data_IF_563203616362
#
_entry.id   IF_563203616362
#
_cell.length_a   1.000
_cell.length_b   1.000
_cell.length_c   1.000
_cell.angle_alpha   90.00
_cell.angle_beta   90.00
_cell.angle_gamma   90.00
#
_symmetry.space_group_name_H-M   'P 1'
#
loop_
_entity.id
_entity.type
_entity.pdbx_description
1 polymer ?
#
# COMPACT_ATOMS: atom_id res chain seq x y z
N UNK A 1 14.45 -13.02 -2.26
CA UNK A 1 13.83 -12.75 -1.08
C UNK A 1 13.20 -11.50 -1.02
N UNK A 2 11.25 -11.41 -1.00
CA UNK A 2 10.67 -10.29 -1.19
C UNK A 2 10.01 -10.22 0.23
N UNK A 3 9.88 -9.17 0.95
CA UNK A 3 9.41 -8.59 1.99
C UNK A 3 8.08 -7.86 1.81
N UNK A 4 6.85 -8.32 2.02
CA UNK A 4 6.08 -7.76 2.10
C UNK A 4 5.52 -6.68 3.98
N UNK A 5 5.22 -5.83 3.59
CA UNK A 5 5.35 -4.75 4.67
C UNK A 5 3.99 -3.79 4.55
N UNK A 6 3.98 -3.65 6.12
CA UNK A 6 2.22 -2.70 5.91
C UNK A 6 2.72 -1.77 5.88
N UNK A 7 1.41 -1.00 5.46
CA UNK A 7 1.12 0.20 4.76
C UNK A 7 1.69 1.82 5.71
N UNK A 8 1.37 1.08 7.33
CA UNK A 8 1.92 2.31 8.05
C UNK A 8 3.27 2.25 8.03
N UNK A 9 4.39 1.05 7.25
CA UNK A 9 5.71 1.73 7.76
C UNK A 9 6.17 2.08 5.83
N UNK A 10 4.99 3.00 5.09
CA UNK A 10 5.46 3.82 4.17
C UNK A 10 5.66 5.25 4.47
N UNK A 11 7.19 5.06 4.62
CA UNK A 11 7.95 6.35 5.10
C UNK A 11 9.39 6.01 4.26
N UNK A 12 10.19 7.25 3.71
CA UNK A 12 11.01 7.52 3.26
C UNK A 12 12.62 6.65 4.26
N UNK A 13 12.91 6.44 5.47
CA UNK A 13 13.74 6.41 6.43
C UNK A 13 13.26 4.51 6.07
N UNK A 14 12.21 4.17 6.07
CA UNK A 14 11.76 2.80 6.25
C UNK A 14 12.21 1.90 4.57
N UNK A 15 11.86 2.86 3.83
CA UNK A 15 12.26 2.79 2.40
C UNK A 15 13.81 2.28 1.66
N UNK A 16 15.06 3.32 2.66
CA UNK A 16 15.96 3.29 2.91
C UNK A 16 16.83 2.24 3.50
N UNK A 17 16.42 1.90 4.64
CA UNK A 17 17.00 1.14 5.54
C UNK A 17 16.67 -0.67 4.46
N UNK A 18 15.30 -0.52 4.07
CA UNK A 18 15.00 -1.92 3.07
C UNK A 18 16.35 -2.31 2.26
N UNK A 19 16.68 -1.03 1.43
CA UNK A 19 17.46 -1.30 -0.02
C UNK A 19 18.93 -1.16 0.96
N UNK A 20 18.96 -0.42 1.38
CA UNK A 20 20.72 -0.65 2.23
C UNK A 20 20.45 -2.16 2.26
N UNK A 21 19.73 -2.68 3.10
CA UNK A 21 19.43 -4.45 3.01
C UNK A 21 19.70 -5.29 1.69
N UNK A 22 19.94 -4.57 0.78
CA UNK A 22 19.48 -5.18 -0.87
C UNK A 22 18.20 -6.06 -0.65
N UNK A 23 17.20 -5.89 -0.29
CA UNK A 23 15.91 -6.60 0.10
C UNK A 23 15.19 -5.77 -1.24
N UNK A 24 14.26 -6.75 -1.80
CA UNK A 24 13.10 -6.55 -2.84
C UNK A 24 11.94 -6.50 -1.80
N UNK A 25 11.34 -5.25 -1.69
CA UNK A 25 9.78 -5.19 -0.72
C UNK A 25 8.61 -4.94 -1.52
N UNK A 26 7.70 -4.91 -1.27
CA UNK A 26 6.33 -4.86 -1.30
C UNK A 26 5.28 -4.39 -0.49
N UNK A 27 4.58 -2.85 -0.71
CA UNK A 27 4.07 -2.60 0.84
C UNK A 27 3.07 -1.47 0.00
N UNK A 28 1.92 -1.00 0.57
CA UNK A 28 1.02 -0.20 0.06
C UNK A 28 1.18 0.63 0.35
N UNK A 29 1.35 2.05 -1.24
CA UNK A 29 1.38 3.52 -0.61
C UNK A 29 0.45 3.92 0.35
N UNK A 30 0.98 5.27 1.12
CA UNK A 30 -0.25 6.22 1.32
C UNK A 30 -0.66 7.08 0.73
N UNK A 31 -1.68 7.15 0.47
CA UNK A 31 -2.38 8.74 -0.42
C UNK A 31 -2.27 9.80 -0.19
N UNK A 32 -0.48 9.69 0.10
CA UNK A 32 -0.13 11.70 -0.34
C UNK A 32 -0.94 12.10 -1.07
N UNK A 33 -0.74 13.63 -0.76
CA UNK A 33 -1.12 14.63 -2.03
C UNK A 33 -0.39 13.77 -3.26
N UNK A 34 1.11 13.81 -3.08
CA UNK A 34 2.06 13.47 -4.38
C UNK A 34 1.28 12.09 -5.32
N UNK A 35 0.90 10.81 -4.29
CA UNK A 35 0.54 9.81 -4.55
C UNK A 35 -1.05 10.35 -4.96
N UNK A 36 -1.86 11.48 -5.37
CA UNK A 36 -3.29 11.48 -5.26
C UNK A 36 -2.87 12.03 -6.98
N UNK A 37 -1.84 12.93 -6.88
CA UNK A 37 -1.41 13.56 -8.37
C UNK A 37 -1.27 12.80 -9.21
N UNK A 38 -0.44 11.39 -8.80
CA UNK A 38 0.21 10.52 -9.79
C UNK A 38 -0.82 9.44 -10.44
N UNK A 39 -2.12 9.51 -9.46
CA UNK A 39 -3.65 8.97 -9.56
C UNK A 39 -4.02 9.38 -10.66
N UNK A 40 -4.21 11.11 -10.45
CA UNK A 40 -4.90 12.15 -11.38
C UNK A 40 -4.45 11.88 -13.03
N UNK A 41 -2.75 11.88 -12.98
CA UNK A 41 -1.52 11.67 -14.17
C UNK A 41 -2.40 10.53 -14.99
N UNK A 42 -2.40 9.34 -13.68
CA UNK A 42 -2.51 7.83 -14.77
C UNK A 42 -4.08 8.11 -15.36
N UNK A 43 -5.11 8.47 -14.80
CA UNK A 43 -6.67 8.89 -15.15
C UNK A 43 -6.55 9.38 -16.41
N UNK A 44 -5.48 10.98 -16.55
CA UNK A 44 -5.33 11.65 -17.30
C UNK A 44 -4.57 11.07 -18.57
N UNK A 45 -4.03 10.11 -18.99
CA UNK A 45 -2.75 9.08 -19.31
C UNK A 45 -1.95 9.49 -19.76
N UNK A 46 -1.18 10.72 -18.64
CA UNK A 46 -0.02 11.48 -18.89
C UNK A 46 1.11 10.63 -17.83
N UNK A 47 0.92 9.69 -17.22
CA UNK A 47 1.83 8.86 -16.03
C UNK A 47 1.01 7.19 -16.56
N UNK A 48 2.14 6.10 -16.73
CA UNK A 48 1.79 4.65 -17.03
C UNK A 48 1.63 4.49 -15.29
N UNK A 49 0.72 3.29 -15.34
CA UNK A 49 0.71 2.41 -14.00
C UNK A 49 1.75 1.78 -13.03
N UNK A 50 2.90 1.32 -14.52
CA UNK A 50 4.13 1.34 -13.35
C UNK A 50 4.92 2.76 -13.62
N UNK A 51 5.43 3.45 -12.83
CA UNK A 51 6.33 4.45 -12.99
C UNK A 51 7.14 4.80 -11.44
N UNK A 52 8.63 5.54 -11.84
CA UNK A 52 9.16 5.97 -10.58
C UNK A 52 8.42 7.00 -9.82
N UNK A 53 8.79 7.27 -8.30
CA UNK A 53 8.20 8.18 -7.81
C UNK A 53 8.83 8.17 -6.62
N UNK A 54 8.78 9.53 -5.78
CA UNK A 54 9.43 9.61 -4.85
C UNK A 54 8.80 10.18 -3.59
N UNK A 55 9.47 9.61 -1.65
CA UNK A 55 9.01 10.13 -0.93
C UNK A 55 9.98 10.87 -0.37
N UNK A 56 9.62 12.02 0.39
CA UNK A 56 10.18 13.05 1.36
C UNK A 56 9.69 13.11 2.51
N UNK A 57 10.58 12.77 3.35
CA UNK A 57 10.59 12.87 4.58
C UNK A 57 10.52 14.54 5.32
N UNK A 58 9.71 14.82 6.59
CA UNK A 58 10.08 16.07 7.38
C UNK A 58 11.70 16.28 7.34
N UNK A 59 12.85 15.46 7.51
CA UNK A 59 13.98 16.10 7.77
C UNK A 59 14.52 16.28 6.13
N UNK A 60 13.89 16.51 5.44
CA UNK A 60 14.50 16.75 4.19
C UNK A 60 15.35 15.20 3.55
N UNK A 61 15.11 14.55 4.08
CA UNK A 61 15.53 13.03 3.05
C UNK A 61 14.48 12.61 2.19
N UNK A 62 15.28 12.21 1.00
CA UNK A 62 14.20 12.14 -0.30
C UNK A 62 14.71 10.28 -0.55
N UNK A 63 13.70 9.56 -0.77
CA UNK A 63 13.42 8.30 -1.36
C UNK A 63 13.05 8.03 -2.22
N UNK A 64 13.64 7.51 -3.51
CA UNK A 64 12.59 6.94 -4.88
C UNK A 64 11.98 5.43 -4.63
N UNK A 65 10.96 5.34 -5.71
CA UNK A 65 10.58 3.90 -5.49
C UNK A 65 10.10 3.77 -6.80
N UNK A 66 9.76 2.63 -6.94
CA UNK A 66 8.41 2.30 -7.87
C UNK A 66 7.22 2.15 -7.67
N UNK A 67 6.12 3.15 -7.86
CA UNK A 67 4.82 3.37 -7.71
C UNK A 67 4.12 2.12 -8.86
N UNK A 68 3.23 1.42 -8.32
CA UNK A 68 2.36 0.43 -9.12
C UNK A 68 0.84 1.32 -8.97
N UNK A 69 0.32 1.38 -9.83
CA UNK A 69 -1.41 2.11 -9.70
C UNK A 69 -2.39 1.00 -10.60
N UNK A 70 -3.01 0.15 -9.39
CA UNK A 70 -4.37 -0.83 -9.97
C UNK A 70 -5.67 -0.06 -9.83
N UNK A 71 -6.64 -0.73 -10.31
CA UNK A 71 -7.83 -0.24 -9.99
C UNK A 71 -8.17 -1.22 -9.03
N UNK A 72 -9.52 -0.63 -8.18
CA UNK A 72 -9.68 -0.75 -7.29
C UNK A 72 -11.18 -1.57 -6.98
N UNK A 73 -10.98 -3.10 -7.06
CA UNK A 73 -12.09 -3.62 -7.34
C UNK A 73 -13.04 -3.73 -6.77
N UNK A 74 -12.89 -3.36 -5.41
CA UNK A 74 -13.88 -3.13 -3.97
C UNK A 74 -13.97 -1.53 -4.18
N UNK A 75 -13.68 -0.58 -4.67
CA UNK A 75 -14.28 0.68 -4.84
C UNK A 75 -15.91 0.68 -4.89
N UNK A 76 -16.37 1.54 -3.80
CA UNK A 76 -18.07 1.91 -4.17
C UNK A 76 -18.59 3.00 -4.90
N UNK A 77 -19.16 2.51 -6.02
CA UNK A 77 -19.75 3.18 -7.07
C UNK A 77 -19.96 5.01 -6.89
N UNK A 78 -19.61 5.21 -5.58
CA UNK A 78 -19.87 6.43 -4.94
C UNK A 78 -18.53 7.07 -4.67
N UNK A 79 -17.66 6.83 -4.71
CA UNK A 79 -16.21 7.09 -4.10
C UNK A 79 -15.57 7.89 -4.48
N UNK A 80 -14.19 8.73 -4.00
CA UNK A 80 -13.80 9.94 -4.97
C UNK A 80 -12.89 9.18 -6.00
N UNK A 81 -12.65 9.50 -6.92
CA UNK A 81 -11.94 9.64 -8.19
C UNK A 81 -10.80 8.53 -7.73
N UNK A 82 -9.92 9.18 -6.64
CA UNK A 82 -8.40 8.45 -6.19
C UNK A 82 -8.85 6.66 -5.31
N UNK A 83 -10.09 6.89 -4.90
CA UNK A 83 -10.39 6.00 -4.24
C UNK A 83 -10.87 4.57 -5.12
N UNK A 84 -10.99 4.63 -6.29
CA UNK A 84 -10.93 4.17 -7.53
C UNK A 84 -9.87 3.14 -7.75
N UNK A 85 -8.87 3.23 -6.94
CA UNK A 85 -7.39 3.00 -7.25
C UNK A 85 -6.39 2.55 -6.27
N UNK A 86 -5.56 1.47 -5.89
CA UNK A 86 -4.82 0.95 -5.01
C UNK A 86 -3.47 1.28 -5.18
N UNK A 87 -2.60 1.47 -4.53
CA UNK A 87 -1.12 2.12 -5.13
C UNK A 87 -0.31 0.96 -3.81
N UNK A 88 1.04 0.60 -4.93
CA UNK A 88 1.75 0.37 -3.94
C UNK A 88 3.10 0.55 -4.42
N UNK A 89 4.21 0.95 -3.35
CA UNK A 89 5.34 0.84 -3.64
C UNK A 89 6.66 -0.23 -3.48
N UNK A 90 8.01 -0.06 -4.28
CA UNK A 90 8.57 -1.44 -3.93
C UNK A 90 10.06 -0.50 -4.87
N UNK A 91 10.91 -1.41 -4.42
CA UNK A 91 12.66 -1.20 -5.69
C UNK A 91 12.13 -2.46 -6.50
N UNK A 92 11.36 -3.36 -6.38
CA UNK A 92 11.15 -4.07 -7.69
C UNK A 92 11.10 -3.12 -8.96
N UNK A 93 12.27 -3.36 -9.94
CA UNK A 93 12.15 -2.88 -11.55
C UNK A 93 11.00 -2.60 -12.31
N UNK A 94 10.63 -1.39 -12.85
CA UNK A 94 9.42 -1.15 -13.84
C UNK A 94 9.47 -2.50 -14.79
N UNK A 95 10.02 -2.80 -15.44
CA UNK A 95 10.16 -4.22 -16.38
C UNK A 95 10.12 -5.47 -15.60
N UNK A 96 10.51 -5.96 -14.21
CA UNK A 96 10.14 -7.15 -13.40
C UNK A 96 8.98 -6.84 -12.68
N UNK A 97 8.55 -6.29 -12.58
CA UNK A 97 7.06 -5.75 -11.70
C UNK A 97 6.06 -5.95 -13.14
N UNK A 98 6.17 -5.21 -14.05
CA UNK A 98 5.29 -5.94 -15.24
C UNK A 98 4.22 -6.99 -15.56
N UNK A 99 6.16 -7.72 -15.42
CA UNK A 99 5.58 -9.44 -15.69
C UNK A 99 4.63 -10.04 -14.75
N UNK A 100 4.29 -9.68 -13.46
CA UNK A 100 3.87 -10.28 -12.31
C UNK A 100 2.97 -8.80 -11.74
N UNK A 101 2.52 -8.02 -12.56
CA UNK A 101 1.68 -7.01 -11.91
C UNK A 101 0.15 -7.76 -11.10
N UNK A 102 0.08 -8.39 -11.95
CA UNK A 102 -1.47 -9.00 -11.57
C UNK A 102 -1.58 -9.94 -10.56
N UNK A 103 -0.64 -10.78 -9.96
CA UNK A 103 -0.09 -10.96 -8.29
C UNK A 103 -0.13 -10.53 -7.50
N UNK A 104 0.31 -9.52 -7.52
CA UNK A 104 0.34 -8.48 -6.55
C UNK A 104 -0.59 -7.94 -5.55
N UNK A 105 -1.85 -7.94 -6.61
CA UNK A 105 -3.03 -7.77 -4.98
C UNK A 105 -3.32 -8.47 -4.58
N UNK A 106 -3.25 -10.16 -5.23
CA UNK A 106 -3.84 -11.36 -4.52
C UNK A 106 -2.86 -11.73 -3.60
N UNK A 107 -1.54 -11.50 -3.82
CA UNK A 107 -0.42 -11.43 -2.13
C UNK A 107 -0.74 -11.17 -1.30
N UNK A 108 -0.79 -9.61 -1.53
CA UNK A 108 -1.29 -8.88 -0.81
C UNK A 108 -2.17 -9.11 0.03
N UNK A 109 -3.69 -9.24 -0.75
CA UNK A 109 -4.47 -9.72 0.12
C UNK A 109 -4.96 -10.82 0.77
N UNK A 110 -3.77 -12.38 0.50
CA UNK A 110 -3.83 -13.31 1.53
C UNK A 110 -3.26 -12.82 2.90
N UNK A 111 -2.40 -11.66 3.23
CA UNK A 111 -1.96 -11.09 4.14
C UNK A 111 -2.97 -10.47 4.75
N UNK A 112 -3.27 -9.71 4.12
CA UNK A 112 -4.17 -8.55 4.55
C UNK A 112 -5.88 -9.18 4.83
N UNK A 113 -5.99 -10.28 4.35
CA UNK A 113 -7.32 -10.98 4.94
C UNK A 113 -7.11 -11.35 6.78
N UNK A 114 -6.25 -11.17 6.91
CA UNK A 114 -6.01 -11.57 8.53
C UNK A 114 -5.96 -9.91 9.23
N UNK A 115 -5.59 -8.76 8.96
CA UNK A 115 -6.02 -7.79 9.68
C UNK A 115 -7.26 -7.43 9.38
N UNK A 116 -8.11 -7.44 8.34
CA UNK A 116 -9.45 -7.50 8.62
C UNK A 116 -10.05 -8.13 9.65
N UNK A 117 -9.41 -9.38 9.50
CA UNK A 117 -10.16 -9.68 10.84
C UNK A 117 -9.96 -9.32 12.22
N UNK A 118 -8.91 -8.60 12.41
CA UNK A 118 -8.24 -7.83 13.35
C UNK A 118 -9.03 -6.46 13.66
N UNK A 119 -9.26 -5.87 12.96
CA UNK A 119 -10.47 -4.69 12.96
C UNK A 119 -11.74 -4.72 13.21
N UNK A 120 -12.13 -6.28 12.47
CA UNK A 120 -13.37 -7.32 13.33
C UNK A 120 -13.08 -7.40 14.87
N UNK A 121 -12.10 -7.41 15.26
CA UNK A 121 -11.95 -7.45 16.75
C UNK A 121 -11.89 -6.31 17.69
N UNK A 122 -11.48 -5.00 17.00
CA UNK A 122 -12.07 -3.77 17.24
C UNK A 122 -13.37 -3.59 17.72
N UNK A 123 -14.33 -4.35 16.57
CA UNK A 123 -15.38 -4.24 17.16
C UNK A 123 -16.51 -5.18 18.26
N UNK A 124 -15.47 -6.35 18.38
CA UNK A 124 -16.00 -7.09 19.36
C UNK A 124 -15.46 -6.59 20.42
N UNK A 125 -15.91 -5.33 20.94
CA UNK A 125 -15.98 -5.63 22.39
C UNK A 125 -16.18 -7.15 23.42
N UNK A 126 -15.58 -7.72 24.31
CA UNK A 126 -16.04 -8.52 24.89
C UNK A 126 -16.41 -7.47 26.21
N UNK A 127 -17.83 -8.14 26.09
CA UNK A 127 -18.21 -7.58 27.35
C UNK A 127 -18.32 -8.57 28.13
N UNK A 128 -17.41 -8.53 29.49
CA UNK A 128 -17.03 -9.21 30.77
C UNK A 128 -18.52 -9.07 31.15
N UNK A 129 -18.94 -10.03 31.09
CA UNK A 129 -20.00 -10.48 32.44
C UNK A 129 -19.66 -11.03 33.06
N UNK A 130 -20.10 -10.32 34.25
CA UNK A 130 -19.34 -10.93 35.69
C UNK A 130 -21.39 -11.92 35.93
N UNK A 131 -20.53 -13.05 36.22
CA UNK A 131 -21.80 -14.00 36.76
C UNK A 131 -21.90 -13.79 38.07
N UNK A 132 -22.84 -12.81 38.40
CA UNK A 132 -22.95 -12.78 39.84
C UNK A 132 -24.16 -13.52 39.88
N UNK A 133 -23.97 -14.72 41.19
CA UNK A 133 -25.16 -15.39 41.35
C UNK A 133 -24.40 -16.34 42.73
N UNK A 134 -24.83 -16.89 43.47
CA UNK A 134 -26.18 -16.10 44.38
C UNK A 134 -26.48 -15.28 45.70
#
# INVERSE_FOLDING_TARGET
KLLLVDREFFTAGIISVIKQKHLKFLMPAKKTPRIKDAILQYVNGDRKSISNCMIQSASGHVESFTLVILPNKNARKKSNLTDQYITFATNISPKEISHNIQSIPTDYKQRWGIETGYACIGRFRPKTIVQTNP
#
